data_IF_232296908882
#
_entry.id   IF_232296908882
#
_cell.length_a   1.000
_cell.length_b   1.000
_cell.length_c   1.000
_cell.angle_alpha   90.00
_cell.angle_beta   90.00
_cell.angle_gamma   90.00
#
_symmetry.space_group_name_H-M   'P 1'
#
loop_
_entity.id
_entity.type
_entity.pdbx_description
1 polymer ?
#
# COMPACT_ATOMS: atom_id res chain seq x y z
N UNK A 1 -5.67 -9.61 19.96
CA UNK A 1 -5.97 -9.06 18.56
C UNK A 1 -7.05 -8.93 18.07
N UNK A 2 -7.04 -8.15 17.19
CA UNK A 2 -8.79 -7.18 16.43
C UNK A 2 -8.97 -8.76 15.38
N UNK A 3 -10.56 -8.14 15.29
CA UNK A 3 -11.30 -9.15 14.77
C UNK A 3 -11.04 -9.11 13.11
N UNK A 4 -9.93 -8.12 12.64
CA UNK A 4 -9.55 -7.48 11.67
C UNK A 4 -9.91 -6.63 10.93
N UNK A 5 -9.62 -5.79 9.90
CA UNK A 5 -9.89 -4.55 9.36
C UNK A 5 -10.77 -3.55 9.52
N UNK A 6 -11.37 -2.64 10.48
CA UNK A 6 -12.79 -1.83 9.98
C UNK A 6 -12.71 -0.76 8.90
N UNK A 7 -14.08 -1.04 8.66
CA UNK A 7 -14.69 0.08 7.59
C UNK A 7 -15.49 1.04 8.34
N UNK A 8 -15.10 2.40 8.30
CA UNK A 8 -15.78 3.30 8.65
C UNK A 8 -16.61 4.47 7.74
N UNK A 9 -17.89 4.87 7.83
CA UNK A 9 -18.33 5.81 6.78
C UNK A 9 -18.43 7.45 6.90
N UNK A 10 -17.47 7.69 6.50
CA UNK A 10 -17.38 9.57 6.37
C UNK A 10 -18.15 9.93 5.47
N UNK A 11 -19.01 10.55 5.31
CA UNK A 11 -19.81 11.44 4.42
C UNK A 11 -19.76 10.67 2.77
N UNK A 12 -20.58 9.59 3.04
CA UNK A 12 -20.75 8.20 2.35
C UNK A 12 -19.30 7.73 1.79
N UNK A 13 -18.26 8.09 1.97
CA UNK A 13 -16.80 7.16 1.69
C UNK A 13 -16.54 6.50 2.85
N UNK A 14 -16.39 5.06 1.85
CA UNK A 14 -15.60 4.44 2.79
C UNK A 14 -14.27 3.97 2.80
N UNK A 15 -14.08 4.36 4.63
CA UNK A 15 -12.58 4.65 4.87
C UNK A 15 -12.06 3.54 5.55
N UNK A 16 -10.80 2.85 5.37
CA UNK A 16 -10.24 2.15 6.37
C UNK A 16 -8.85 2.40 6.89
N UNK A 17 -8.61 1.88 8.11
CA UNK A 17 -7.06 2.48 8.68
C UNK A 17 -6.76 1.30 9.02
N UNK A 18 -5.26 1.28 8.82
CA UNK A 18 -4.27 0.60 9.11
C UNK A 18 -3.32 1.03 10.06
N UNK A 19 -2.45 0.64 10.90
CA UNK A 19 -2.15 1.29 12.01
C UNK A 19 -0.12 0.71 12.24
N UNK A 20 0.37 1.75 12.05
CA UNK A 20 2.23 1.35 11.97
C UNK A 20 2.35 0.63 11.10
N UNK A 21 3.42 -0.45 11.34
CA UNK A 21 4.13 -1.05 10.34
C UNK A 21 3.32 -2.06 9.68
N UNK A 22 2.02 -1.82 10.01
CA UNK A 22 0.75 -3.26 8.98
C UNK A 22 0.67 -1.87 7.55
N UNK A 23 0.99 -0.48 7.60
CA UNK A 23 1.05 0.20 6.19
C UNK A 23 2.27 0.02 5.23
N UNK A 24 2.79 -0.65 6.07
CA UNK A 24 3.95 -1.32 4.86
C UNK A 24 3.92 -2.15 4.30
N UNK A 25 2.66 -3.16 4.42
CA UNK A 25 2.37 -4.50 3.54
C UNK A 25 1.38 -4.48 2.87
N UNK A 26 1.25 -4.37 1.61
CA UNK A 26 0.23 -4.41 0.79
C UNK A 26 -0.84 -5.31 1.03
N UNK A 27 -0.54 -6.20 1.71
CA UNK A 27 -1.71 -7.25 1.99
C UNK A 27 -2.89 -6.77 2.52
N UNK A 28 -2.45 -5.89 3.39
CA UNK A 28 -3.58 -5.36 5.03
C UNK A 28 -3.85 -4.29 3.88
N UNK A 29 -3.36 -3.39 2.75
CA UNK A 29 -4.33 -2.17 2.52
C UNK A 29 -5.20 -3.14 1.48
N UNK A 30 -4.47 -4.17 0.25
CA UNK A 30 -5.49 -4.89 -0.07
C UNK A 30 -6.59 -5.61 0.57
N UNK A 31 -6.46 -5.85 1.72
CA UNK A 31 -7.88 -6.49 2.62
C UNK A 31 -8.86 -5.25 2.71
N UNK A 32 -7.99 -4.73 2.96
CA UNK A 32 -9.29 -3.40 2.78
C UNK A 32 -9.75 -3.17 1.88
N UNK A 33 -9.12 -2.43 0.87
CA UNK A 33 -9.67 -2.54 -0.40
C UNK A 33 -11.00 -3.45 -1.06
N UNK A 34 -10.49 -5.02 -0.47
CA UNK A 34 -11.41 -5.82 -0.86
C UNK A 34 -12.77 -5.88 -0.06
N UNK A 35 -12.65 -5.08 1.17
CA UNK A 35 -13.25 -5.07 2.42
C UNK A 35 -14.20 -3.70 1.47
N UNK A 36 -14.09 -3.10 0.62
CA UNK A 36 -14.52 -1.82 -0.01
C UNK A 36 -14.16 -0.65 0.34
N UNK A 37 -13.25 -0.25 0.94
CA UNK A 37 -12.44 0.77 1.25
C UNK A 37 -12.12 1.64 -0.15
N UNK A 38 -12.25 2.65 -0.09
CA UNK A 38 -12.57 4.09 -1.03
C UNK A 38 -10.97 4.99 -0.55
N UNK A 39 -10.85 4.92 0.47
CA UNK A 39 -9.75 5.58 1.00
C UNK A 39 -8.98 4.51 2.70
N UNK A 40 -7.97 4.84 2.25
CA UNK A 40 -7.20 4.36 3.39
C UNK A 40 -5.81 4.99 4.04
N UNK A 41 -6.33 5.25 5.39
CA UNK A 41 -5.39 5.85 6.11
C UNK A 41 -4.84 5.48 7.32
N UNK A 42 -3.19 5.61 6.77
CA UNK A 42 -2.14 4.86 7.80
C UNK A 42 -1.69 5.69 8.94
N UNK A 43 -2.14 5.02 10.12
CA UNK A 43 -1.70 6.19 11.34
C UNK A 43 -0.84 5.40 11.64
N UNK A 44 0.93 6.41 12.00
CA UNK A 44 1.85 5.66 12.73
C UNK A 44 2.52 6.67 13.08
N UNK A 45 3.36 6.23 14.80
CA UNK A 45 4.87 6.75 15.05
C UNK A 45 5.42 6.71 14.28
N UNK A 46 6.22 7.43 14.50
CA UNK A 46 7.80 7.62 14.02
C UNK A 46 8.89 8.16 14.68
N UNK A 47 8.37 8.05 16.14
CA UNK A 47 9.06 8.90 16.88
C UNK A 47 10.64 7.72 16.89
N UNK A 48 10.76 7.07 17.02
CA UNK A 48 11.89 5.68 17.05
C UNK A 48 12.78 5.83 16.03
N UNK A 49 12.36 6.31 14.99
CA UNK A 49 13.49 6.47 13.92
C UNK A 49 14.15 7.43 13.77
N UNK A 50 13.64 8.14 14.67
CA UNK A 50 14.81 9.84 14.73
C UNK A 50 15.17 10.64 13.45
N UNK A 51 16.44 11.23 13.00
CA UNK A 51 16.43 12.07 11.74
C UNK A 51 16.80 11.10 10.93
N UNK A 52 16.40 9.48 10.67
CA UNK A 52 17.05 8.35 9.67
C UNK A 52 15.77 8.78 8.79
N UNK A 53 16.73 8.39 7.44
CA UNK A 53 15.82 8.27 6.00
C UNK A 53 14.90 7.45 6.09
N UNK A 54 14.29 6.41 7.07
CA UNK A 54 12.96 5.61 7.26
C UNK A 54 11.25 6.23 7.14
N UNK A 55 11.11 7.95 7.32
CA UNK A 55 9.78 8.60 7.23
C UNK A 55 9.89 8.67 5.92
N UNK A 56 10.71 8.98 4.85
CA UNK A 56 10.48 8.58 3.37
C UNK A 56 10.45 7.28 2.82
N UNK A 57 11.21 6.19 3.22
CA UNK A 57 10.51 4.90 3.21
C UNK A 57 8.68 4.77 3.26
N UNK A 58 8.49 4.92 4.17
CA UNK A 58 7.32 5.01 4.51
C UNK A 58 6.19 6.04 3.65
N UNK A 59 6.89 7.08 3.55
CA UNK A 59 5.72 7.84 2.36
C UNK A 59 6.13 6.36 0.80
N UNK A 60 7.32 6.13 0.58
CA UNK A 60 7.70 5.28 -0.54
C UNK A 60 6.65 4.06 -0.53
N UNK A 61 6.56 3.26 0.40
CA UNK A 61 5.61 2.11 0.52
C UNK A 61 4.56 2.42 0.50
N UNK A 62 3.85 3.63 1.00
CA UNK A 62 2.39 4.19 1.14
C UNK A 62 1.86 5.00 -0.56
N UNK A 63 2.65 5.22 -1.27
CA UNK A 63 2.96 5.62 -2.56
C UNK A 63 2.41 4.28 -3.37
N UNK A 64 3.60 2.86 -3.25
CA UNK A 64 3.53 1.62 -4.02
C UNK A 64 2.37 1.27 -3.58
N UNK A 65 1.86 1.28 -2.26
CA UNK A 65 0.67 0.84 -1.85
C UNK A 65 -1.02 1.49 -2.54
N UNK A 66 -0.78 2.89 -2.52
CA UNK A 66 -1.60 3.39 -3.65
C UNK A 66 -1.54 3.02 -4.88
N UNK A 67 -0.76 2.80 -5.60
CA UNK A 67 -0.13 2.52 -6.89
C UNK A 67 -1.06 1.13 -6.92
N UNK A 68 -0.71 0.00 -6.23
CA UNK A 68 -0.77 -1.05 -6.19
C UNK A 68 -2.48 -1.49 -6.50
N UNK A 69 -3.28 -0.72 -5.15
CA UNK A 69 -4.42 -0.78 -5.16
C UNK A 69 -5.14 -0.07 -5.53
N UNK A 70 -4.72 1.01 -6.50
CA UNK A 70 -5.58 2.15 -6.73
C UNK A 70 -6.11 2.63 -5.88
N UNK A 71 -6.00 2.97 -4.81
CA UNK A 71 -6.70 3.45 -4.12
C UNK A 71 -5.95 5.13 -3.34
N UNK A 72 -6.89 6.07 -2.98
CA UNK A 72 -5.55 6.92 -2.06
C UNK A 72 -5.44 6.88 -0.95
N UNK A 73 -3.90 7.46 -0.81
CA UNK A 73 -3.73 6.97 1.08
C UNK A 73 -3.76 8.46 2.15
N UNK A 74 -3.90 8.60 2.88
CA UNK A 74 -3.45 9.46 3.75
C UNK A 74 -2.52 8.76 4.57
N UNK A 75 -1.30 9.22 4.49
CA UNK A 75 -0.55 8.71 5.73
C UNK A 75 -0.43 9.89 6.83
N UNK A 76 -0.41 9.62 8.17
CA UNK A 76 -0.97 10.46 9.12
C UNK A 76 0.21 10.08 10.01
N UNK A 77 1.42 10.46 10.73
CA UNK A 77 2.83 10.23 11.14
C UNK A 77 2.64 11.24 12.29
N UNK A 78 2.74 10.73 13.62
CA UNK A 78 3.91 11.26 14.84
C UNK A 78 4.79 11.66 14.75
N UNK A 79 5.58 12.80 14.56
CA UNK A 79 7.39 12.84 14.77
C UNK A 79 7.63 12.57 13.01
N UNK A 80 6.84 11.86 12.28
CA UNK A 80 6.91 11.23 10.89
C UNK A 80 6.64 12.61 10.09
N UNK A 81 7.05 11.71 8.49
CA UNK A 81 6.25 12.76 7.30
C UNK A 81 4.39 12.45 7.26
N UNK A 82 4.06 13.33 7.19
CA UNK A 82 2.61 12.94 6.97
C UNK A 82 2.34 13.05 5.76
N UNK A 83 1.42 12.64 4.55
CA UNK A 83 1.31 13.49 3.16
C UNK A 83 -0.11 12.78 3.25
N UNK A 84 -0.79 13.15 1.99
CA UNK A 84 -1.87 12.75 0.95
C UNK A 84 -1.26 12.39 -0.28
N UNK A 85 -1.71 11.21 -0.41
CA UNK A 85 -1.68 10.43 -1.72
C UNK A 85 -2.63 9.80 -2.54
N UNK A 86 -2.11 10.30 -4.19
CA UNK A 86 -3.22 9.88 -5.05
C UNK A 86 -3.41 8.58 -5.05
N UNK A 87 -4.40 8.21 -5.90
CA UNK A 87 -4.31 6.46 -6.56
C UNK A 87 -3.57 6.33 -7.41
N UNK A 88 -3.05 7.18 -7.78
CA UNK A 88 -1.10 7.02 -8.52
C UNK A 88 -0.06 7.47 -8.14
N UNK A 89 -0.12 7.13 -6.94
CA UNK A 89 0.88 7.04 -6.13
C UNK A 89 1.47 8.69 -6.11
N UNK A 90 1.22 9.68 -6.47
CA UNK A 90 1.19 11.19 -6.70
C UNK A 90 1.42 11.94 -5.45
N UNK A 91 2.54 12.06 -4.58
CA UNK A 91 2.25 13.04 -3.62
C UNK A 91 1.78 14.00 -3.68
N UNK A 92 0.34 14.61 -2.83
CA UNK A 92 0.02 16.23 -3.48
C UNK A 92 0.67 16.88 -2.31
N UNK A 93 0.38 16.53 -1.07
CA UNK A 93 1.34 17.36 -0.08
C UNK A 93 2.02 16.41 0.93
N UNK A 94 3.26 17.02 2.04
CA UNK A 94 3.42 16.30 2.54
C UNK A 94 4.15 17.30 3.81
N UNK A 95 4.36 16.92 4.86
CA UNK A 95 4.89 17.80 6.35
C UNK A 95 6.53 17.43 5.96
N UNK A 96 7.47 18.12 6.81
CA UNK A 96 8.41 17.93 6.83
C UNK A 96 8.69 16.95 8.09
N UNK A 97 9.88 16.56 8.44
CA UNK A 97 10.15 15.99 9.68
C UNK A 97 10.18 16.80 10.72
N UNK A 98 10.03 15.91 11.87
CA UNK A 98 9.66 17.17 13.24
C UNK A 98 8.98 18.09 13.20
N UNK A 99 8.39 18.50 12.23
CA UNK A 99 7.30 19.88 12.39
C UNK A 99 6.18 19.24 12.85
N UNK A 100 5.45 20.16 13.32
CA UNK A 100 4.28 20.34 13.53
C UNK A 100 3.51 21.19 12.62
N UNK A 101 2.19 20.47 12.16
CA UNK A 101 1.56 20.83 10.91
C UNK A 101 0.40 20.52 10.87
N UNK A 102 -0.44 21.43 10.18
CA UNK A 102 -1.80 20.98 9.96
C UNK A 102 -1.52 20.74 8.17
N UNK A 103 -2.04 19.59 7.74
CA UNK A 103 -2.38 19.62 5.98
C UNK A 103 -3.95 19.18 6.34
N UNK A 104 -4.38 20.12 4.69
CA UNK A 104 -5.63 20.04 4.50
C UNK A 104 -5.69 20.21 3.08
N UNK A 105 -6.08 18.99 2.43
CA UNK A 105 -6.32 18.21 0.76
C UNK A 105 -7.66 18.00 0.61
N UNK A 106 -8.18 17.99 -0.63
CA UNK A 106 -9.32 17.83 -1.39
C UNK A 106 -8.52 16.89 -2.21
N UNK A 107 -9.14 15.27 -1.82
CA UNK A 107 -8.84 13.93 -2.39
C UNK A 107 -9.82 13.32 -3.45
N UNK A 108 -9.66 13.31 -4.30
CA UNK A 108 -10.22 12.43 -5.10
C UNK A 108 -10.48 11.12 -4.86
N UNK A 109 -11.72 10.34 -4.58
CA UNK A 109 -11.78 9.02 -4.04
C UNK A 109 -12.61 8.41 -5.42
N UNK A 110 -11.26 7.98 -6.04
CA UNK A 110 -11.60 6.74 -7.21
C UNK A 110 -11.28 5.74 -6.93
N UNK A 111 -12.37 5.14 -7.19
CA UNK A 111 -12.35 3.70 -7.29
C UNK A 111 -11.54 2.64 -8.75
N UNK A 112 -9.97 2.55 -8.50
CA UNK A 112 -9.94 1.88 -9.77
C UNK A 112 -9.48 0.45 -9.66
N UNK A 113 -9.73 -0.03 -10.35
CA UNK A 113 -9.82 -2.14 -9.67
C UNK A 113 -7.73 -1.97 -10.57
N UNK A 114 -6.94 -2.84 -9.55
CA UNK A 114 -5.53 -3.08 -10.15
C UNK A 114 -5.92 -4.54 -10.86
N UNK A 115 -4.77 -5.00 -11.29
CA UNK A 115 -4.60 -6.15 -11.32
C UNK A 115 -4.15 -7.22 -9.73
N UNK A 116 -3.58 -6.45 -8.93
CA UNK A 116 -2.86 -6.76 -7.82
C UNK A 116 -4.43 -6.92 -6.81
N UNK A 117 -4.72 -5.25 -6.99
CA UNK A 117 -5.87 -5.52 -5.75
C UNK A 117 -7.16 -6.65 -5.99
N UNK A 118 -7.33 -7.47 -7.49
CA UNK A 118 -8.23 -7.89 -7.69
C UNK A 118 -7.58 -9.62 -7.36
N UNK A 119 -6.42 -9.87 -8.26
CA UNK A 119 -5.69 -11.10 -8.10
C UNK A 119 -4.74 -11.13 -6.43
N UNK A 120 -4.02 -10.43 -6.36
CA UNK A 120 -3.07 -10.23 -5.57
C UNK A 120 -1.69 -10.47 -5.57
N UNK A 121 -1.02 -11.52 -5.56
CA UNK A 121 0.67 -12.08 -5.69
C UNK A 121 0.23 -13.44 -6.78
N UNK A 122 -1.06 -12.73 -7.90
CA UNK A 122 -0.95 -13.81 -8.91
C UNK A 122 0.72 -14.29 -9.63
N UNK A 123 1.14 -13.56 -10.08
CA UNK A 123 2.36 -13.52 -10.83
C UNK A 123 3.15 -14.19 -10.46
N UNK A 124 3.55 -14.40 -8.94
CA UNK A 124 4.59 -15.52 -8.04
C UNK A 124 4.06 -16.73 -8.17
N UNK A 125 2.58 -17.07 -8.48
CA UNK A 125 1.89 -18.11 -8.22
C UNK A 125 2.27 -19.14 -10.01
N UNK A 126 2.43 -17.78 -10.75
CA UNK A 126 2.59 -18.14 -12.79
C UNK A 126 4.58 -18.50 -12.61
N UNK A 127 5.19 -17.99 -11.89
CA UNK A 127 6.42 -17.91 -12.11
C UNK A 127 6.61 -19.25 -11.23
N UNK A 128 6.39 -19.90 -10.17
CA UNK A 128 6.32 -21.21 -9.77
C UNK A 128 6.32 -22.37 -10.30
N UNK A 129 5.13 -21.94 -10.77
CA UNK A 129 4.15 -23.27 -12.27
C UNK A 129 5.62 -23.43 -12.77
N UNK A 130 5.61 -22.14 -13.83
CA UNK A 130 6.69 -22.14 -14.92
C UNK A 130 8.13 -22.87 -14.42
N UNK A 131 8.87 -22.23 -13.25
CA UNK A 131 9.80 -22.91 -12.74
C UNK A 131 9.85 -24.67 -12.31
N UNK A 132 8.61 -24.89 -12.07
CA UNK A 132 8.61 -26.14 -11.61
C UNK A 132 8.18 -26.95 -13.24
N UNK A 133 7.76 -26.40 -14.31
CA UNK A 133 7.55 -26.73 -15.20
C UNK A 133 9.01 -27.03 -15.58
N UNK A 134 9.94 -25.91 -15.84
CA UNK A 134 11.44 -26.06 -16.33
C UNK A 134 12.30 -27.06 -15.72
N UNK A 135 11.87 -27.08 -14.57
CA UNK A 135 12.91 -28.18 -13.91
C UNK A 135 12.12 -29.71 -14.18
N UNK A 136 11.26 -30.13 -14.61
CA UNK A 136 10.73 -31.50 -15.01
C UNK A 136 10.85 -31.43 -16.82
N UNK A 137 11.10 -30.30 -17.61
CA UNK A 137 11.31 -30.27 -18.78
C UNK A 137 12.83 -31.16 -18.98
N UNK A 138 12.18 -32.55 -19.65
CA UNK A 138 13.42 -33.33 -20.34
C UNK A 138 14.61 -32.61 -21.26
N UNK A 139 16.06 -32.72 -20.66
CA UNK A 139 16.86 -32.01 -20.81
C UNK A 139 17.54 -32.43 -22.19
N UNK A 140 17.11 -33.92 -22.51
CA UNK A 140 17.24 -34.19 -24.06
C UNK A 140 17.15 -33.70 -25.14
N UNK A 141 16.19 -32.36 -24.85
CA UNK A 141 15.90 -31.67 -26.22
C UNK A 141 17.06 -30.66 -26.64
N UNK A 142 17.84 -30.44 -25.67
CA UNK A 142 19.14 -29.12 -26.56
C UNK A 142 20.00 -30.42 -26.74
N UNK A 143 20.07 -31.19 -26.75
CA UNK A 143 21.40 -32.09 -27.03
C UNK A 143 21.24 -32.58 -28.61
N UNK A 144 20.17 -31.97 -29.49
CA UNK A 144 19.97 -32.22 -30.73
C UNK A 144 19.82 -31.12 -31.39
N UNK A 145 20.31 -29.76 -31.26
CA UNK A 145 20.48 -28.51 -32.34
C UNK A 145 22.33 -28.97 -32.42
#
# INVERSE_FOLDING_TARGET
RGDGQKIFMVNNTKISTVISFEGSFQRYIRNSVKDGAELVVILTNQASYGESGMSDQFILMSRANAISNGRPIVHAAITGKSAFIDHNGKVISKTELFEAGVLTEKIEVKQTETPYSKYGNYLNYIFIVFGAISLLWPKNILKKI
#
